data_IF_958444094832
#
_entry.id   IF_958444094832
#
_cell.length_a   1.000
_cell.length_b   1.000
_cell.length_c   1.000
_cell.angle_alpha   90.00
_cell.angle_beta   90.00
_cell.angle_gamma   90.00
#
_symmetry.space_group_name_H-M   'P 1'
#
loop_
_entity.id
_entity.type
_entity.pdbx_description
1 polymer ?
#
# COMPACT_ATOMS: atom_id res chain seq x y z
N UNK A 1 38.68 -46.32 16.70
CA UNK A 1 36.71 -46.47 16.10
C UNK A 1 36.23 -45.58 16.97
N UNK A 2 36.04 -45.82 18.62
CA UNK A 2 34.89 -44.58 18.95
C UNK A 2 35.35 -43.31 18.32
N UNK A 3 35.93 -42.92 18.14
CA UNK A 3 36.48 -41.71 17.61
C UNK A 3 36.16 -40.84 16.37
N UNK A 4 35.31 -41.86 15.17
CA UNK A 4 34.89 -41.92 14.43
C UNK A 4 33.63 -41.33 14.02
N UNK A 5 32.88 -42.69 15.27
CA UNK A 5 31.25 -42.34 15.48
C UNK A 5 31.11 -40.89 15.96
N UNK A 6 31.51 -40.55 16.55
CA UNK A 6 31.76 -39.05 17.55
C UNK A 6 31.44 -38.40 16.55
N UNK A 7 32.51 -37.97 15.50
CA UNK A 7 32.52 -36.88 14.41
C UNK A 7 31.67 -37.26 13.87
N UNK A 8 31.20 -38.32 13.23
CA UNK A 8 29.64 -38.61 12.24
C UNK A 8 28.59 -38.47 13.19
N UNK A 9 28.87 -38.30 14.31
CA UNK A 9 27.53 -37.72 15.51
C UNK A 9 27.07 -36.58 15.46
N UNK A 10 28.66 -35.36 15.25
CA UNK A 10 28.37 -34.29 15.99
C UNK A 10 28.42 -33.37 14.23
N UNK A 11 28.71 -34.17 12.83
CA UNK A 11 28.22 -33.42 11.99
C UNK A 11 26.69 -33.75 11.19
N UNK A 12 26.49 -34.61 11.99
CA UNK A 12 24.77 -34.91 11.76
C UNK A 12 23.55 -34.12 12.59
N UNK A 13 24.32 -33.21 13.77
CA UNK A 13 23.52 -32.50 14.52
C UNK A 13 23.96 -31.80 13.86
N UNK A 14 25.40 -31.01 13.58
CA UNK A 14 25.38 -29.50 12.83
C UNK A 14 24.55 -29.30 11.71
N UNK A 15 23.92 -30.39 10.98
CA UNK A 15 23.02 -30.45 9.91
C UNK A 15 21.70 -30.21 10.49
N UNK A 16 21.01 -31.09 11.77
CA UNK A 16 19.55 -30.76 12.45
C UNK A 16 19.46 -28.98 12.54
N UNK A 17 21.18 -28.56 12.88
CA UNK A 17 21.13 -27.10 13.23
C UNK A 17 20.67 -26.34 12.35
N UNK A 18 21.73 -26.22 11.32
CA UNK A 18 21.42 -25.46 10.11
C UNK A 18 20.24 -25.82 9.56
N UNK A 19 19.51 -26.45 9.66
CA UNK A 19 18.54 -27.38 8.72
C UNK A 19 17.02 -25.78 9.15
N UNK A 20 16.98 -25.41 10.26
CA UNK A 20 15.85 -24.93 10.82
C UNK A 20 15.66 -23.21 10.38
N UNK A 21 16.89 -22.87 9.44
CA UNK A 21 16.92 -21.40 9.25
C UNK A 21 16.14 -21.03 7.68
N UNK A 22 16.13 -21.90 7.21
CA UNK A 22 15.24 -22.04 5.48
C UNK A 22 13.72 -21.94 6.15
N UNK A 23 13.73 -22.15 6.79
CA UNK A 23 11.67 -22.17 6.87
C UNK A 23 10.98 -21.00 7.43
N UNK A 24 12.00 -19.86 7.62
CA UNK A 24 11.60 -18.71 8.06
C UNK A 24 10.59 -17.41 6.90
N UNK A 25 11.20 -18.09 6.02
CA UNK A 25 10.22 -17.01 5.09
C UNK A 25 8.90 -17.23 4.52
N UNK A 26 8.23 -18.02 5.08
CA UNK A 26 6.44 -17.82 4.77
C UNK A 26 6.44 -16.14 4.69
N UNK A 27 7.09 -15.19 4.09
CA UNK A 27 6.37 -13.99 4.32
C UNK A 27 4.90 -13.82 4.57
N UNK A 28 4.18 -13.56 5.71
CA UNK A 28 2.80 -13.35 5.75
C UNK A 28 2.17 -12.59 4.49
N UNK A 29 2.06 -12.75 3.02
CA UNK A 29 1.89 -12.17 2.33
C UNK A 29 0.12 -11.70 2.54
N UNK A 30 0.03 -10.71 3.40
CA UNK A 30 -1.48 -9.85 3.86
C UNK A 30 -2.02 -9.84 2.57
N UNK A 31 -2.91 -10.90 2.11
CA UNK A 31 -3.69 -10.81 1.31
C UNK A 31 -5.34 -9.70 2.03
N UNK A 32 -5.64 -8.86 1.01
CA UNK A 32 -6.95 -8.30 1.26
C UNK A 32 -7.59 -8.02 -0.49
N UNK A 33 -8.99 -8.53 0.16
CA UNK A 33 -10.32 -8.22 -1.08
C UNK A 33 -10.85 -6.77 -0.77
N UNK A 34 -10.65 -5.89 -1.68
CA UNK A 34 -11.42 -4.80 -1.52
C UNK A 34 -12.63 -4.98 -2.63
N UNK A 35 -13.64 -4.41 -2.05
CA UNK A 35 -15.09 -4.16 -3.07
C UNK A 35 -14.52 -3.34 -4.09
N UNK A 36 -15.24 -3.37 -5.19
CA UNK A 36 -15.12 -2.46 -6.08
C UNK A 36 -16.68 -2.52 -7.04
N UNK A 37 -16.48 -0.99 -7.41
CA UNK A 37 -17.68 -0.91 -8.74
C UNK A 37 -16.93 -0.76 -9.70
N UNK A 38 -17.76 -1.14 -10.99
CA UNK A 38 -17.23 -0.85 -12.31
C UNK A 38 -18.26 0.04 -13.21
N UNK A 39 -18.04 1.36 -13.31
CA UNK A 39 -18.87 2.49 -13.42
C UNK A 39 -17.94 2.72 -14.54
N UNK A 40 -18.36 3.13 -15.73
CA UNK A 40 -18.18 3.11 -17.74
C UNK A 40 -16.32 2.52 -17.82
N UNK A 41 -16.07 1.23 -17.30
CA UNK A 41 -15.05 0.47 -17.47
C UNK A 41 -14.03 1.67 -16.56
N UNK A 42 -14.11 1.97 -15.77
CA UNK A 42 -13.21 2.54 -14.60
C UNK A 42 -13.42 1.74 -13.35
N UNK A 43 -12.72 1.38 -12.84
CA UNK A 43 -13.03 0.83 -11.65
C UNK A 43 -12.78 1.58 -9.99
N UNK A 44 -13.78 1.82 -9.59
CA UNK A 44 -14.14 2.33 -8.13
C UNK A 44 -14.39 1.84 -6.78
N UNK A 45 -12.95 2.10 -5.94
CA UNK A 45 -12.86 2.02 -4.87
C UNK A 45 -13.36 2.57 -3.63
N UNK A 46 -13.81 1.95 -2.60
CA UNK A 46 -13.99 2.94 -1.01
C UNK A 46 -12.61 2.90 -0.76
N UNK A 47 -12.75 4.36 -0.06
CA UNK A 47 -11.46 5.00 0.68
C UNK A 47 -11.77 5.79 1.32
N UNK A 48 -10.87 5.62 2.46
CA UNK A 48 -11.44 6.37 4.04
C UNK A 48 -10.03 7.60 4.18
N UNK A 49 -10.20 8.61 4.10
CA UNK A 49 -9.28 9.92 4.20
C UNK A 49 -9.35 10.18 5.48
N UNK A 50 -8.66 10.32 6.46
CA UNK A 50 -9.21 10.99 7.76
C UNK A 50 -10.06 10.76 8.44
N UNK A 51 -10.49 9.66 8.44
CA UNK A 51 -11.85 9.39 8.99
C UNK A 51 -13.12 9.67 7.90
N UNK A 52 -12.82 9.78 6.51
CA UNK A 52 -14.03 10.83 5.73
C UNK A 52 -14.08 9.06 4.57
N UNK A 53 -15.12 8.97 4.24
CA UNK A 53 -15.66 7.97 3.91
C UNK A 53 -16.06 8.19 1.89
N UNK A 54 -15.13 7.60 1.21
CA UNK A 54 -14.96 8.65 0.14
C UNK A 54 -14.96 7.00 -1.36
N UNK A 55 -14.90 7.58 -2.41
CA UNK A 55 -14.67 6.29 -3.67
C UNK A 55 -13.73 7.08 -4.51
N UNK A 56 -12.65 6.31 -5.05
CA UNK A 56 -11.50 6.65 -6.15
C UNK A 56 -11.68 5.66 -7.34
N UNK A 57 -11.50 6.49 -8.29
CA UNK A 57 -10.80 5.54 -9.41
C UNK A 57 -9.33 5.07 -9.18
N UNK A 58 -9.60 3.73 -9.69
CA UNK A 58 -7.86 3.43 -9.86
C UNK A 58 -7.29 3.73 -10.89
N UNK A 59 -6.23 4.84 -11.40
CA UNK A 59 -6.29 5.05 -12.42
C UNK A 59 -4.44 5.27 -11.96
N UNK A 60 -3.43 4.07 -12.68
CA UNK A 60 -2.23 3.95 -12.62
C UNK A 60 -1.41 5.11 -13.00
N UNK A 61 -2.13 5.93 -14.07
CA UNK A 61 -1.33 6.97 -14.67
C UNK A 61 -1.62 8.35 -14.20
N UNK A 62 -2.68 8.31 -13.25
CA UNK A 62 -3.48 9.78 -12.61
C UNK A 62 -2.92 10.12 -11.66
N UNK A 63 -2.94 11.61 -11.13
CA UNK A 63 -3.29 11.90 -10.00
C UNK A 63 -4.19 11.64 -8.94
N UNK A 64 -4.02 11.67 -8.07
CA UNK A 64 -5.39 11.49 -6.67
C UNK A 64 -5.73 12.84 -6.93
N UNK A 65 -7.41 13.41 -7.05
CA UNK A 65 -7.79 14.55 -6.77
C UNK A 65 -9.36 14.38 -6.26
N UNK A 66 -9.79 15.39 -5.23
CA UNK A 66 -10.99 15.56 -4.47
C UNK A 66 -11.50 16.78 -4.67
N UNK A 67 -12.89 17.08 -4.73
CA UNK A 67 -13.28 18.39 -4.78
C UNK A 67 -13.22 19.01 -3.53
N UNK A 68 -13.35 20.11 -3.33
CA UNK A 68 -12.64 21.40 -2.20
C UNK A 68 -13.10 20.74 -1.43
N UNK A 69 -14.85 20.80 -1.37
CA UNK A 69 -15.13 20.64 -0.01
C UNK A 69 -15.02 19.59 0.36
N UNK A 70 -14.60 18.72 -0.19
CA UNK A 70 -14.31 17.18 0.43
C UNK A 70 -12.60 17.39 0.72
N UNK A 71 -12.12 17.81 0.32
CA UNK A 71 -11.12 18.30 1.20
C UNK A 71 -11.30 19.14 2.26
N UNK A 72 -11.80 19.79 2.57
CA UNK A 72 -12.16 20.25 3.63
C UNK A 72 -12.79 19.79 4.76
N UNK A 73 -13.51 18.45 4.18
CA UNK A 73 -14.23 18.00 5.24
C UNK A 73 -12.82 16.65 6.14
N UNK A 74 -11.91 16.35 5.12
CA UNK A 74 -10.53 15.35 5.15
C UNK A 74 -9.95 16.39 5.97
N UNK A 75 -9.99 17.26 6.24
CA UNK A 75 -8.84 18.29 6.83
C UNK A 75 -7.93 18.36 6.15
N UNK A 76 -7.59 18.08 4.73
CA UNK A 76 -6.57 18.17 3.78
C UNK A 76 -5.72 19.71 4.39
N UNK A 77 -4.42 19.26 4.45
CA UNK A 77 -3.65 21.08 4.49
C UNK A 77 -3.05 21.28 3.32
N UNK A 78 -3.23 22.40 2.86
CA UNK A 78 -2.47 22.89 1.56
C UNK A 78 -1.47 23.09 1.69
N UNK A 79 -0.75 22.45 0.00
CA UNK A 79 0.64 22.07 0.35
C UNK A 79 1.27 22.85 -1.01
N UNK A 80 0.37 23.28 -1.71
CA UNK A 80 0.89 23.93 -3.02
C UNK A 80 -0.17 24.25 -4.33
N UNK A 81 0.40 23.84 -5.57
CA UNK A 81 0.34 24.00 -6.49
C UNK A 81 0.54 22.96 -7.39
N UNK A 82 -0.13 22.32 -8.61
CA UNK A 82 0.51 21.30 -9.25
C UNK A 82 -0.36 22.38 -10.63
N UNK A 83 0.13 21.69 -11.73
CA UNK A 83 -0.55 22.08 -13.46
C UNK A 83 -1.13 20.51 -13.51
N UNK A 84 -1.55 20.22 -14.42
CA UNK A 84 -2.13 19.38 -14.95
C UNK A 84 -2.27 19.49 -16.17
N UNK A 85 -2.21 19.22 -17.00
CA UNK A 85 -2.39 19.09 -18.66
C UNK A 85 -2.50 18.31 -19.14
N UNK A 86 -3.52 18.40 -20.15
CA UNK A 86 -4.34 17.56 -21.46
C UNK A 86 -3.23 16.68 -22.34
N UNK A 87 -3.55 16.18 -22.94
CA UNK A 87 -2.65 15.64 -24.69
C UNK A 87 -2.44 16.75 -25.24
N UNK A 88 -3.39 17.74 -25.28
CA UNK A 88 -3.04 18.96 -26.13
C UNK A 88 -2.45 20.24 -25.52
N UNK A 89 -1.97 20.24 -24.51
CA UNK A 89 -0.86 20.69 -23.64
C UNK A 89 -1.84 21.98 -22.94
N UNK A 90 -2.93 21.82 -22.98
CA UNK A 90 -3.81 22.70 -22.35
C UNK A 90 -4.11 22.16 -20.36
N UNK A 91 -3.55 23.40 -19.60
CA UNK A 91 -3.32 22.87 -18.64
C UNK A 91 -3.86 24.29 -17.54
N UNK A 92 -4.45 23.01 -16.40
CA UNK A 92 -5.15 23.87 -15.16
C UNK A 92 -4.22 23.66 -14.01
N UNK A 93 -4.01 24.82 -12.98
CA UNK A 93 -3.68 24.62 -11.74
C UNK A 93 -4.49 23.99 -10.85
N UNK A 94 -3.93 23.17 -9.89
CA UNK A 94 -4.87 22.43 -9.26
C UNK A 94 -3.93 22.78 -7.59
N UNK A 95 -4.69 22.58 -6.37
CA UNK A 95 -4.31 23.34 -4.85
C UNK A 95 -3.86 21.41 -4.85
N UNK A 96 -2.29 21.72 -4.09
CA UNK A 96 -2.11 20.25 -3.22
C UNK A 96 -2.32 20.24 -1.99
N UNK A 97 -2.41 18.87 -1.74
CA UNK A 97 -3.00 19.14 -0.54
C UNK A 97 -2.02 18.07 0.47
N UNK A 98 -1.95 18.27 1.56
CA UNK A 98 -1.89 16.62 2.39
C UNK A 98 -2.50 16.17 3.21
N UNK A 99 -2.66 14.85 3.37
CA UNK A 99 -3.22 14.41 4.21
C UNK A 99 -2.88 13.45 5.31
N UNK A 100 -3.25 12.47 6.36
CA UNK A 100 -2.68 12.19 7.50
C UNK A 100 -2.35 10.91 7.48
N UNK A 101 -3.92 10.24 7.21
CA UNK A 101 -4.21 9.21 7.20
C UNK A 101 -4.90 8.60 6.11
N UNK A 102 -4.90 7.24 5.19
CA UNK A 102 -5.39 6.82 3.87
C UNK A 102 -5.92 5.60 4.46
N UNK A 103 -6.89 5.12 4.52
CA UNK A 103 -7.41 3.46 4.46
C UNK A 103 -8.22 2.90 3.59
N UNK A 104 -7.63 1.54 2.73
CA UNK A 104 -7.84 1.38 1.86
C UNK A 104 -8.72 -0.20 2.49
N UNK A 105 -9.46 -0.50 1.97
CA UNK A 105 -9.86 -2.34 2.15
C UNK A 105 -9.70 -2.00 4.19
N UNK A 106 -9.57 -3.46 4.60
CA UNK A 106 -9.18 -3.70 5.75
C UNK A 106 -7.93 -3.47 6.64
N UNK A 107 -6.89 -3.68 5.48
CA UNK A 107 -5.64 -3.89 5.88
C UNK A 107 -4.51 -3.08 5.63
N UNK A 108 -4.89 -2.10 4.44
CA UNK A 108 -4.09 -1.15 3.84
C UNK A 108 -4.11 0.09 4.53
N UNK A 109 -3.24 0.52 5.60
CA UNK A 109 -2.84 1.89 6.12
C UNK A 109 -2.21 2.53 5.85
N UNK A 110 -1.76 3.65 5.35
CA UNK A 110 -1.03 4.44 5.08
C UNK A 110 -1.12 6.08 5.91
N UNK A 111 -0.43 6.31 7.25
CA UNK A 111 0.00 7.53 8.04
C UNK A 111 1.44 7.83 7.12
N UNK A 112 1.20 9.09 6.38
CA UNK A 112 2.20 10.25 6.50
C UNK A 112 2.13 10.94 7.87
N UNK A 113 3.84 11.32 8.30
CA UNK A 113 4.03 11.66 9.19
C UNK A 113 4.17 12.58 9.12
#
# INVERSE_FOLDING_TARGET
>A
MKRAEILTGLWLLMFLIYGKECMSQIQNKVCDTIPYELVHNKIIIPVTINGVKTKYIVDTGGKTGTMYDIALEMQANAAGYTRVSDVNGQGQNYQEAYVSNVSIGNSYQIKLL
#
